data_IF_633578461822
#
_entry.id   IF_633578461822
#
_cell.length_a   1.000
_cell.length_b   1.000
_cell.length_c   1.000
_cell.angle_alpha   90.00
_cell.angle_beta   90.00
_cell.angle_gamma   90.00
#
_symmetry.space_group_name_H-M   'P 1'
#
loop_
_entity.id
_entity.type
_entity.pdbx_description
1 polymer ?
#
# COMPACT_ATOMS: atom_id res chain seq x y z
N UNK A 1 -26.63 -12.44 13.14
CA UNK A 1 -27.31 -11.16 13.91
C UNK A 1 -25.92 -10.48 14.31
N UNK A 2 -24.96 -10.78 14.88
CA UNK A 2 -23.56 -9.68 15.55
C UNK A 2 -23.06 -9.33 13.72
N UNK A 3 -23.15 -10.31 13.05
CA UNK A 3 -22.42 -9.74 11.43
C UNK A 3 -23.35 -8.79 10.64
N UNK A 4 -24.95 -9.26 10.69
CA UNK A 4 -25.55 -8.33 10.32
C UNK A 4 -26.22 -6.92 10.99
N UNK A 5 -25.72 -6.81 11.81
CA UNK A 5 -26.08 -5.33 12.67
C UNK A 5 -24.38 -4.51 12.46
N UNK A 6 -23.32 -5.07 12.23
CA UNK A 6 -22.47 -4.24 11.76
C UNK A 6 -22.37 -4.19 10.63
N UNK A 7 -22.86 -4.65 9.23
CA UNK A 7 -22.98 -4.77 8.05
C UNK A 7 -23.68 -3.39 7.37
N UNK A 8 -22.66 -2.40 6.64
CA UNK A 8 -22.60 -1.78 6.27
C UNK A 8 -24.22 -1.38 4.60
N UNK A 9 -24.81 -2.60 4.38
CA UNK A 9 -25.72 -2.76 3.32
C UNK A 9 -27.14 -2.41 4.40
N UNK A 10 -26.85 -2.96 5.55
CA UNK A 10 -28.08 -3.26 6.77
C UNK A 10 -27.89 -1.82 7.51
N UNK A 11 -27.39 -1.18 7.08
CA UNK A 11 -27.10 0.15 7.70
C UNK A 11 -26.23 -0.04 9.30
N UNK A 12 -25.44 -0.77 9.34
CA UNK A 12 -23.81 -1.15 10.24
C UNK A 12 -23.73 0.53 10.30
N UNK A 13 -23.51 1.47 9.60
CA UNK A 13 -22.56 2.56 9.86
C UNK A 13 -23.20 3.24 11.01
N UNK A 14 -24.47 3.53 10.85
CA UNK A 14 -24.92 3.98 12.14
C UNK A 14 -24.79 3.19 13.45
N UNK A 15 -24.29 2.57 13.95
CA UNK A 15 -24.19 1.53 15.10
C UNK A 15 -22.49 1.70 14.78
N UNK A 16 -21.95 1.86 14.01
CA UNK A 16 -20.37 2.32 14.15
C UNK A 16 -20.26 3.54 14.52
N UNK A 17 -20.94 4.68 14.40
CA UNK A 17 -21.09 6.15 14.45
C UNK A 17 -21.36 6.06 16.18
N UNK A 18 -22.51 5.35 16.67
CA UNK A 18 -22.82 4.80 18.27
C UNK A 18 -21.62 4.63 18.79
N UNK A 19 -20.98 3.72 18.08
CA UNK A 19 -19.70 3.24 18.54
C UNK A 19 -18.60 3.76 19.05
N UNK A 20 -18.24 5.13 18.64
CA UNK A 20 -17.10 6.20 18.45
C UNK A 20 -17.70 7.30 18.92
N UNK A 21 -18.97 7.43 19.25
CA UNK A 21 -19.84 8.31 20.00
C UNK A 21 -19.59 7.90 21.52
N UNK A 22 -19.95 6.45 22.05
CA UNK A 22 -19.76 6.25 23.19
C UNK A 22 -18.65 5.70 23.48
N UNK A 23 -17.05 5.56 22.48
CA UNK A 23 -15.70 5.31 23.04
C UNK A 23 -14.95 6.59 23.17
N UNK A 24 -15.73 7.50 22.59
CA UNK A 24 -15.00 9.05 23.07
C UNK A 24 -15.27 9.48 24.23
N UNK A 25 -16.88 9.31 24.82
CA UNK A 25 -17.50 9.64 25.97
C UNK A 25 -16.18 8.52 27.03
N UNK A 26 -16.32 7.03 27.03
CA UNK A 26 -15.88 6.36 27.77
C UNK A 26 -13.81 7.11 27.71
N UNK A 27 -13.59 7.28 27.50
CA UNK A 27 -11.83 7.76 27.03
C UNK A 27 -11.80 8.94 26.50
N UNK A 28 -11.35 10.48 26.84
CA UNK A 28 -11.41 11.18 25.98
C UNK A 28 -10.22 11.50 25.06
N UNK A 29 -9.08 10.55 25.57
CA UNK A 29 -8.15 10.66 25.22
C UNK A 29 -7.90 9.85 23.29
N UNK A 30 -8.41 8.46 23.36
CA UNK A 30 -8.81 8.08 22.60
C UNK A 30 -9.05 9.26 20.70
N UNK A 31 -9.90 10.39 21.44
CA UNK A 31 -10.10 11.24 20.16
C UNK A 31 -9.09 11.78 19.49
N UNK A 32 -7.86 11.88 20.60
CA UNK A 32 -6.82 12.55 19.76
C UNK A 32 -6.17 11.61 18.83
N UNK A 33 -6.00 9.99 18.91
CA UNK A 33 -5.61 9.24 18.19
C UNK A 33 -6.03 9.14 16.90
N UNK A 34 -7.56 9.91 16.40
CA UNK A 34 -7.63 10.00 15.21
C UNK A 34 -8.16 11.34 14.55
N UNK A 35 -8.30 11.46 12.88
CA UNK A 35 -8.42 12.78 12.37
C UNK A 35 -9.45 13.44 13.09
N UNK A 36 -9.47 14.94 12.49
CA UNK A 36 -10.84 15.52 13.07
C UNK A 36 -12.10 14.80 12.02
N UNK A 37 -12.03 14.44 10.43
CA UNK A 37 -13.11 13.87 9.99
C UNK A 37 -12.70 12.29 10.48
N UNK A 38 -13.84 11.23 10.32
CA UNK A 38 -13.70 9.88 10.79
C UNK A 38 -14.60 9.20 9.30
N UNK A 39 -15.55 10.19 8.27
CA UNK A 39 -16.59 9.80 7.62
C UNK A 39 -15.82 8.26 7.02
N UNK A 40 -14.73 7.93 6.34
CA UNK A 40 -14.12 6.61 5.53
C UNK A 40 -13.93 6.17 6.74
N UNK A 41 -13.62 6.43 8.19
CA UNK A 41 -13.40 5.18 8.78
C UNK A 41 -14.65 4.20 9.55
N UNK A 42 -15.94 5.21 9.52
CA UNK A 42 -16.49 3.94 9.64
C UNK A 42 -16.93 3.31 8.73
N UNK A 43 -17.13 3.45 7.44
CA UNK A 43 -17.14 2.34 6.44
C UNK A 43 -16.39 1.30 6.49
N UNK A 44 -15.02 1.63 6.67
CA UNK A 44 -14.11 0.31 6.05
C UNK A 44 -14.19 0.01 8.24
N UNK A 45 -14.37 0.57 9.32
CA UNK A 45 -14.27 -0.21 10.18
C UNK A 45 -15.63 -1.54 10.37
N UNK A 46 -16.82 -0.51 9.97
CA UNK A 46 -17.67 -1.73 9.57
C UNK A 46 -17.59 -2.73 8.77
N UNK A 47 -16.78 -2.57 7.47
CA UNK A 47 -16.69 -3.80 6.76
C UNK A 47 -15.67 -4.54 7.25
N UNK A 48 -14.98 -4.49 7.98
CA UNK A 48 -14.28 -5.18 8.85
C UNK A 48 -14.85 -5.94 10.01
N UNK A 49 -15.56 -5.65 10.40
CA UNK A 49 -16.32 -6.46 11.48
C UNK A 49 -17.08 -7.12 11.04
N UNK A 50 -17.61 -6.96 9.72
CA UNK A 50 -18.50 -7.70 9.14
C UNK A 50 -17.85 -8.98 8.71
N UNK A 51 -16.77 -8.88 8.25
CA UNK A 51 -15.82 -9.61 7.31
C UNK A 51 -15.45 -10.70 8.67
N UNK A 52 -14.91 -9.90 9.73
CA UNK A 52 -14.13 -10.76 10.67
C UNK A 52 -15.52 -11.79 11.46
N UNK A 53 -16.63 -11.10 11.72
CA UNK A 53 -17.91 -11.72 12.09
C UNK A 53 -17.98 -13.21 11.25
N UNK A 54 -18.15 -13.16 9.98
CA UNK A 54 -18.36 -14.12 8.95
C UNK A 54 -17.51 -14.81 8.77
N UNK A 55 -15.98 -14.77 9.06
CA UNK A 55 -15.31 -15.48 9.26
C UNK A 55 -15.08 -16.47 10.53
N UNK A 56 -15.58 -15.82 11.61
CA UNK A 56 -16.13 -16.99 12.84
C UNK A 56 -17.22 -18.05 12.34
N UNK A 57 -18.14 -17.49 11.72
CA UNK A 57 -19.27 -18.27 11.37
C UNK A 57 -18.81 -19.61 10.67
N UNK A 58 -18.22 -18.99 9.63
CA UNK A 58 -17.40 -20.12 8.87
C UNK A 58 -16.39 -20.74 9.41
N UNK A 59 -15.94 -20.81 10.58
CA UNK A 59 -14.87 -21.47 11.39
C UNK A 59 -13.54 -21.23 10.95
N UNK A 60 -13.16 -19.86 10.13
CA UNK A 60 -12.35 -20.09 9.29
C UNK A 60 -10.94 -18.80 9.97
N UNK A 61 -10.43 -19.46 11.01
CA UNK A 61 -9.31 -18.70 11.89
C UNK A 61 -8.25 -18.04 11.49
N UNK A 62 -8.02 -18.64 10.95
CA UNK A 62 -6.27 -18.35 10.54
C UNK A 62 -6.02 -16.84 9.66
N UNK A 63 -6.91 -16.74 8.98
CA UNK A 63 -6.93 -15.57 8.28
C UNK A 63 -6.95 -14.32 8.87
N UNK A 64 -8.44 -14.10 9.63
CA UNK A 64 -9.20 -13.27 10.76
C UNK A 64 -7.24 -13.18 11.86
N UNK A 65 -7.19 -13.87 12.40
CA UNK A 65 -5.99 -14.20 13.07
C UNK A 65 -4.83 -13.32 12.73
N UNK A 66 -4.25 -13.55 11.47
CA UNK A 66 -2.73 -13.32 10.79
C UNK A 66 -3.68 -11.59 10.43
N UNK A 67 -4.74 -11.64 9.92
CA UNK A 67 -5.27 -10.08 9.83
C UNK A 67 -5.40 -8.99 10.63
N UNK A 68 -5.72 -9.61 11.99
CA UNK A 68 -5.84 -8.82 13.79
C UNK A 68 -4.64 -8.58 14.27
N UNK A 69 -3.31 -9.64 14.42
CA UNK A 69 -2.32 -9.61 14.82
C UNK A 69 -1.69 -8.76 13.68
N UNK A 70 -1.69 -8.21 12.02
CA UNK A 70 -1.28 -7.35 11.51
C UNK A 70 -1.68 -5.75 11.78
N UNK A 71 -3.32 -5.65 12.30
CA UNK A 71 -4.05 -4.47 12.41
C UNK A 71 -3.21 -3.73 13.84
N UNK A 72 -3.03 -5.36 14.80
CA UNK A 72 -2.73 -4.64 16.20
C UNK A 72 -0.82 -4.20 16.10
N UNK A 73 -0.43 -4.69 15.58
CA UNK A 73 0.97 -4.50 14.99
C UNK A 73 1.19 -2.63 14.27
N UNK A 74 0.47 -2.32 13.51
CA UNK A 74 -0.09 -1.26 13.21
C UNK A 74 -0.95 -0.07 13.36
N UNK A 75 -1.30 -0.48 14.49
CA UNK A 75 -2.35 0.45 15.81
C UNK A 75 -1.00 1.29 16.67
N UNK A 76 0.37 0.17 16.79
CA UNK A 76 1.52 1.25 17.08
C UNK A 76 1.56 2.32 17.40
N UNK A 77 1.82 2.85 15.89
CA UNK A 77 2.37 3.75 14.85
C UNK A 77 1.34 4.78 15.25
N UNK A 78 -0.50 5.01 15.55
CA UNK A 78 -1.20 5.67 16.13
C UNK A 78 -1.38 6.38 17.72
N UNK A 79 0.04 5.25 18.57
CA UNK A 79 0.18 5.69 20.20
C UNK A 79 -1.07 4.92 21.04
N UNK A 80 -1.67 3.69 20.69
CA UNK A 80 -2.39 2.67 20.72
C UNK A 80 -2.05 2.60 22.14
N UNK A 81 -2.44 2.39 23.18
CA UNK A 81 -1.63 1.82 24.69
C UNK A 81 -2.72 0.92 24.86
N UNK A 82 -2.44 0.04 26.16
CA UNK A 82 -3.51 -0.82 26.59
C UNK A 82 -4.85 -0.78 26.93
N UNK A 83 -5.04 0.59 28.31
CA UNK A 83 -6.13 1.06 28.22
C UNK A 83 -6.98 1.17 27.20
N UNK A 84 -6.70 1.59 25.93
CA UNK A 84 -7.66 1.99 24.57
C UNK A 84 -8.20 0.80 24.01
N UNK A 85 -7.49 -0.38 24.80
CA UNK A 85 -8.28 -1.97 23.92
C UNK A 85 -9.27 -2.50 25.17
N UNK A 86 -9.15 -1.72 25.90
CA UNK A 86 -10.19 -2.38 27.41
C UNK A 86 -11.50 -1.15 26.73
N UNK A 87 -11.14 0.43 26.77
CA UNK A 87 -12.17 1.16 26.35
C UNK A 87 -13.05 0.53 24.98
N UNK A 88 -12.28 0.37 24.26
CA UNK A 88 -12.69 0.01 22.54
C UNK A 88 -13.44 -1.32 22.67
N UNK A 89 -13.52 -1.95 23.73
CA UNK A 89 -13.98 -3.44 23.86
C UNK A 89 -14.97 -3.11 24.85
N UNK A 90 -15.10 -2.11 25.76
CA UNK A 90 -16.48 -1.76 26.43
C UNK A 90 -17.64 -1.19 25.62
N UNK A 91 -17.13 -0.32 24.85
CA UNK A 91 -17.65 0.78 23.62
C UNK A 91 -18.63 -0.01 22.59
N UNK A 92 -17.85 -1.15 22.04
CA UNK A 92 -18.51 -2.00 21.31
C UNK A 92 -19.15 -2.78 21.83
N UNK A 93 -19.07 -3.83 22.73
CA UNK A 93 -19.96 -4.87 23.62
C UNK A 93 -21.74 -3.76 24.04
N UNK A 94 -20.93 -2.94 24.67
CA UNK A 94 -22.50 -2.02 24.88
C UNK A 94 -23.34 -1.58 23.88
N UNK A 95 -22.21 -1.25 22.71
CA UNK A 95 -23.43 -0.35 21.83
C UNK A 95 -23.81 -1.95 20.77
N UNK A 96 -22.90 -2.93 20.66
CA UNK A 96 -24.09 -3.91 19.97
C UNK A 96 -25.55 -4.79 20.75
N UNK A 97 -24.85 -4.87 22.17
CA UNK A 97 -26.08 -4.91 23.15
C UNK A 97 -27.37 -4.17 22.70
N UNK A 98 -26.91 -2.72 23.21
CA UNK A 98 -28.26 -1.71 22.83
C UNK A 98 -28.87 -1.97 21.20
N UNK A 99 -27.87 -2.19 20.45
CA UNK A 99 -28.83 -2.10 18.86
C UNK A 99 -29.32 -3.37 19.18
N UNK A 100 -28.98 -4.60 19.76
CA UNK A 100 -29.39 -5.95 19.48
C UNK A 100 -30.54 -6.40 20.74
N UNK A 101 -30.99 -5.41 21.63
CA UNK A 101 -31.59 -5.49 22.97
C UNK A 101 -33.15 -6.64 23.13
N UNK A 102 -33.62 -6.06 21.91
CA UNK A 102 -34.76 -7.39 21.67
C UNK A 102 -34.52 -8.31 21.47
N UNK A 103 -33.57 -8.88 20.75
CA UNK A 103 -33.12 -10.27 20.28
C UNK A 103 -31.48 -10.79 21.23
N UNK A 104 -30.82 -9.99 22.38
CA UNK A 104 -30.04 -10.33 23.06
C UNK A 104 -30.62 -11.12 24.31
N UNK A 105 -30.14 -12.67 24.23
CA UNK A 105 -30.11 -13.29 24.99
C UNK A 105 -29.22 -13.41 25.68
N UNK A 106 -28.52 -14.68 26.65
CA UNK A 106 -27.23 -15.52 27.48
C UNK A 106 -26.07 -15.92 26.34
N UNK A 107 -27.20 -16.43 25.62
CA UNK A 107 -25.78 -16.83 24.20
C UNK A 107 -25.37 -16.01 23.35
N UNK A 108 -25.79 -15.25 23.01
CA UNK A 108 -25.91 -14.08 22.17
C UNK A 108 -24.50 -13.38 22.77
N UNK A 109 -24.82 -12.59 24.09
CA UNK A 109 -23.74 -12.53 24.66
C UNK A 109 -22.34 -13.10 25.67
N UNK A 110 -22.31 -14.14 25.21
CA UNK A 110 -21.54 -15.10 25.68
C UNK A 110 -20.42 -14.84 24.78
N UNK A 111 -21.22 -15.31 23.39
CA UNK A 111 -21.06 -15.27 21.47
C UNK A 111 -19.80 -13.73 21.23
N UNK A 112 -20.53 -12.53 21.70
CA UNK A 112 -20.53 -11.64 21.82
C UNK A 112 -18.93 -11.62 22.32
N UNK A 113 -19.13 -11.55 23.71
CA UNK A 113 -17.42 -11.20 24.44
C UNK A 113 -17.06 -12.26 24.36
N UNK A 114 -16.91 -13.47 23.67
CA UNK A 114 -16.05 -13.93 23.19
C UNK A 114 -15.52 -13.80 21.88
N UNK A 115 -16.13 -13.24 21.28
CA UNK A 115 -15.24 -13.00 19.61
C UNK A 115 -14.70 -11.26 19.89
N UNK A 116 -15.38 -10.63 20.41
CA UNK A 116 -14.37 -9.28 21.17
C UNK A 116 -13.38 -9.85 21.86
N UNK A 117 -13.40 -10.11 22.73
CA UNK A 117 -11.77 -10.79 23.68
C UNK A 117 -10.98 -11.30 22.54
N UNK A 118 -11.26 -12.15 21.75
CA UNK A 118 -10.53 -12.69 20.34
C UNK A 118 -9.91 -11.70 20.02
N UNK A 119 -10.43 -10.34 19.46
CA UNK A 119 -10.22 -9.41 18.04
C UNK A 119 -9.13 -8.89 19.31
N UNK A 120 -9.55 -8.22 20.23
CA UNK A 120 -8.90 -7.30 21.19
C UNK A 120 -7.44 -8.27 21.22
N UNK A 121 -7.46 -9.31 22.38
CA UNK A 121 -6.70 -9.95 22.51
C UNK A 121 -5.83 -10.61 21.89
N UNK A 122 -5.86 -11.03 19.97
CA UNK A 122 -4.86 -11.05 18.75
C UNK A 122 -4.03 -9.47 18.92
N UNK A 123 -5.01 -8.68 18.54
CA UNK A 123 -4.39 -7.26 18.35
C UNK A 123 -3.22 -6.93 19.29
N UNK A 124 -3.73 -6.84 21.04
CA UNK A 124 -3.26 -6.36 21.67
C UNK A 124 -1.78 -7.38 21.49
N UNK A 125 -1.69 -8.74 22.05
CA UNK A 125 -0.86 -9.84 21.93
C UNK A 125 -0.03 -9.41 20.85
N UNK A 126 -0.05 -9.37 19.56
CA UNK A 126 0.91 -8.86 18.53
C UNK A 126 1.50 -7.43 18.68
N UNK A 127 0.66 -6.25 19.02
CA UNK A 127 1.13 -5.20 19.31
C UNK A 127 2.41 -5.30 20.71
N UNK A 128 1.93 -5.86 21.79
CA UNK A 128 3.51 -6.10 22.76
C UNK A 128 4.32 -6.98 22.58
N UNK A 129 4.19 -8.28 21.62
CA UNK A 129 5.00 -9.13 21.01
C UNK A 129 6.27 -8.14 19.78
N UNK A 130 5.41 -7.02 19.43
CA UNK A 130 6.49 -6.30 18.42
C UNK A 130 7.46 -5.72 18.70
N UNK A 131 8.54 -6.41 18.29
CA UNK A 131 9.78 -5.55 18.99
C UNK A 131 10.44 -4.19 17.76
N UNK A 132 10.92 -3.19 18.76
CA UNK A 132 11.81 -1.54 18.10
C UNK A 132 10.56 -0.66 18.70
N UNK A 133 10.67 0.32 17.57
CA UNK A 133 9.90 1.76 17.88
C UNK A 133 8.77 1.22 16.97
N UNK A 134 7.27 2.05 17.17
CA UNK A 134 6.06 1.61 16.46
C UNK A 134 6.08 2.72 15.19
N UNK A 135 6.96 3.48 15.08
CA UNK A 135 7.62 4.00 13.57
C UNK A 135 8.65 4.87 13.76
N UNK A 136 9.56 5.12 12.53
CA UNK A 136 11.10 5.63 12.29
C UNK A 136 10.51 7.22 11.71
N UNK A 137 11.37 8.05 12.49
CA UNK A 137 11.28 9.84 12.11
C UNK A 137 11.91 9.75 11.28
N UNK A 138 12.34 10.56 9.67
CA UNK A 138 13.27 10.79 8.69
C UNK A 138 12.96 12.36 8.47
N UNK A 139 14.08 12.80 7.95
CA UNK A 139 14.18 14.24 7.52
C UNK A 139 14.24 14.31 5.73
N UNK A 140 13.63 15.31 5.05
CA UNK A 140 13.50 14.96 3.57
C UNK A 140 14.76 15.93 3.69
N UNK A 141 15.80 15.46 2.54
CA UNK A 141 16.64 15.91 2.36
C UNK A 141 17.13 16.41 0.76
N UNK A 142 16.31 15.53 -0.10
CA UNK A 142 16.10 15.89 -1.18
C UNK A 142 14.73 15.85 -1.96
N UNK A 143 14.42 16.97 -2.84
CA UNK A 143 13.13 17.02 -3.53
C UNK A 143 13.42 17.05 -5.03
N UNK A 144 13.05 16.04 -5.83
CA UNK A 144 13.30 16.62 -7.03
C UNK A 144 11.87 16.36 -8.19
N UNK A 145 11.38 17.36 -8.61
CA UNK A 145 10.35 17.63 -9.54
C UNK A 145 10.58 17.09 -10.39
N UNK A 146 10.22 15.54 -11.01
CA UNK A 146 10.58 15.12 -12.39
C UNK A 146 9.72 15.26 -13.37
N UNK A 147 8.36 15.88 -13.15
CA UNK A 147 7.05 16.44 -13.50
C UNK A 147 6.22 17.19 -12.55
N UNK A 148 5.22 17.59 -13.69
CA UNK A 148 3.95 18.70 -12.73
C UNK A 148 3.55 18.00 -11.78
N UNK A 149 3.50 16.47 -11.92
CA UNK A 149 2.38 16.01 -10.75
C UNK A 149 3.22 14.61 -10.79
N UNK A 150 4.37 14.79 -10.57
CA UNK A 150 5.65 13.47 -9.78
C UNK A 150 6.59 13.88 -9.29
N UNK A 151 7.31 13.60 -8.13
CA UNK A 151 7.91 14.04 -7.28
C UNK A 151 8.81 12.39 -6.62
N UNK A 152 9.81 12.70 -6.94
CA UNK A 152 11.20 11.96 -6.46
C UNK A 152 11.38 12.45 -4.63
N UNK A 153 11.16 11.92 -3.70
CA UNK A 153 11.31 12.46 -2.32
C UNK A 153 12.32 11.05 -2.01
N UNK A 154 13.71 12.15 -1.29
CA UNK A 154 14.75 11.60 -0.51
C UNK A 154 14.48 11.25 0.92
N UNK A 155 14.69 10.92 2.12
CA UNK A 155 14.75 11.39 3.10
C UNK A 155 16.07 10.18 3.93
N UNK A 156 16.77 11.25 4.43
CA UNK A 156 17.70 10.86 6.10
C UNK A 156 16.78 10.09 7.02
N UNK A 157 16.82 8.92 7.48
CA UNK A 157 16.07 8.39 8.20
C UNK A 157 16.90 8.46 9.55
N UNK A 158 16.37 8.44 10.70
CA UNK A 158 17.15 8.73 12.20
C UNK A 158 17.43 7.51 12.85
N UNK A 159 17.23 6.23 12.15
CA UNK A 159 17.55 5.16 12.42
C UNK A 159 17.31 4.23 10.87
N UNK A 160 18.47 3.60 10.75
CA UNK A 160 18.00 2.51 9.10
C UNK A 160 16.43 1.68 9.43
N UNK A 161 15.57 1.62 8.77
CA UNK A 161 14.35 0.92 8.55
C UNK A 161 14.48 -0.48 7.81
N UNK A 162 14.72 -1.55 8.85
CA UNK A 162 14.60 -2.75 8.52
C UNK A 162 13.52 -3.16 7.42
N UNK A 163 13.78 -2.66 5.99
CA UNK A 163 12.74 -3.55 5.06
C UNK A 163 13.31 -4.17 4.20
N UNK A 164 12.57 -4.93 3.06
CA UNK A 164 12.89 -5.95 2.16
C UNK A 164 12.26 -4.81 0.52
N UNK A 165 12.88 -4.76 -0.43
CA UNK A 165 12.48 -4.35 -1.71
C UNK A 165 11.15 -5.22 -2.13
N UNK A 166 10.33 -4.58 -2.56
CA UNK A 166 9.27 -4.91 -2.88
C UNK A 166 8.10 -4.41 -1.43
N UNK A 167 8.40 -4.03 -0.66
CA UNK A 167 7.64 -3.66 0.65
C UNK A 167 7.26 -2.80 0.75
N UNK A 168 6.20 -2.26 0.98
CA UNK A 168 5.85 -0.49 1.25
C UNK A 168 5.49 -0.35 2.84
N UNK A 169 5.46 1.07 3.37
CA UNK A 169 5.29 1.53 4.59
C UNK A 169 4.00 2.51 4.39
N UNK A 170 3.46 2.61 5.51
CA UNK A 170 2.87 4.15 5.33
C UNK A 170 3.72 5.10 6.14
N UNK A 171 3.06 6.65 5.54
CA UNK A 171 3.83 7.57 6.05
C UNK A 171 2.99 9.01 6.11
N UNK A 172 3.31 9.80 7.24
CA UNK A 172 2.72 10.46 7.66
C UNK A 172 3.37 11.99 7.43
N UNK A 173 2.71 12.95 7.02
CA UNK A 173 4.25 13.86 6.63
C UNK A 173 3.44 15.07 7.64
N UNK A 174 3.96 16.29 8.01
CA UNK A 174 3.90 17.56 8.92
C UNK A 174 2.62 17.93 8.24
N UNK A 175 2.16 18.48 7.42
CA UNK A 175 1.23 18.89 6.82
C UNK A 175 0.17 18.52 6.85
N UNK A 176 -0.16 16.86 7.07
CA UNK A 176 -1.75 16.07 7.51
C UNK A 176 -1.25 15.21 8.65
N UNK A 177 -1.05 15.91 10.06
CA UNK A 177 -0.77 15.06 11.23
C UNK A 177 -2.03 14.25 11.12
N UNK A 178 -2.05 12.83 12.05
CA UNK A 178 -2.64 12.00 11.97
C UNK A 178 -3.11 10.88 10.96
N UNK A 179 -2.49 11.54 9.60
CA UNK A 179 -3.19 10.96 8.45
C UNK A 179 -1.86 10.31 7.67
N UNK A 180 -2.14 8.67 7.56
CA UNK A 180 -1.09 7.97 6.87
C UNK A 180 -1.58 7.49 5.22
N UNK A 181 -0.27 7.49 4.98
CA UNK A 181 -0.75 7.23 3.39
C UNK A 181 0.74 5.75 3.24
N UNK A 182 0.31 4.83 2.37
CA UNK A 182 0.94 4.05 1.69
C UNK A 182 1.78 4.55 0.61
N UNK A 183 3.41 4.09 1.26
CA UNK A 183 4.03 4.35 -0.33
C UNK A 183 5.35 3.34 -0.49
N UNK A 184 5.42 3.15 -1.46
CA UNK A 184 6.37 1.95 -1.57
C UNK A 184 7.80 2.92 -1.87
N UNK A 185 8.90 2.40 -0.79
CA UNK A 185 10.24 2.95 -1.22
C UNK A 185 11.14 2.37 -2.50
N UNK A 186 11.24 3.10 -3.62
CA UNK A 186 12.41 3.24 -4.83
C UNK A 186 13.36 2.61 -5.09
N UNK A 187 13.83 2.54 -3.55
CA UNK A 187 15.05 1.43 -3.52
C UNK A 187 15.54 0.69 -2.57
N UNK A 188 16.35 -0.57 -2.64
CA UNK A 188 16.45 -1.12 -1.61
C UNK A 188 16.67 -0.63 0.58
N UNK A 189 16.84 -1.48 1.06
CA UNK A 189 17.14 -0.80 2.02
C UNK A 189 18.65 0.02 2.18
N UNK A 190 18.90 1.08 2.84
CA UNK A 190 20.09 1.36 2.74
C UNK A 190 20.68 1.52 4.50
N UNK A 191 22.02 0.87 4.54
CA UNK A 191 22.57 1.00 5.82
C UNK A 191 22.66 2.19 6.67
N UNK A 192 22.88 3.18 5.79
CA UNK A 192 23.05 4.76 6.12
C UNK A 192 21.57 5.40 6.46
N UNK A 193 20.80 4.95 6.08
CA UNK A 193 19.54 5.13 6.83
C UNK A 193 18.83 6.39 5.34
N UNK A 194 19.56 5.77 4.19
CA UNK A 194 18.71 7.10 3.24
C UNK A 194 17.82 5.85 2.53
N UNK A 195 16.43 6.48 1.70
CA UNK A 195 14.99 5.87 1.62
C UNK A 195 14.55 7.20 0.45
N UNK A 196 13.95 6.61 -0.09
CA UNK A 196 13.31 7.60 -1.33
C UNK A 196 11.91 6.79 -1.76
N UNK A 197 11.11 7.75 -2.28
CA UNK A 197 9.79 7.65 -2.71
C UNK A 197 9.46 8.71 -3.46
N UNK A 198 9.00 7.87 -4.60
CA UNK A 198 8.45 8.42 -6.13
C UNK A 198 6.34 8.75 -5.70
N UNK A 199 6.20 9.56 -5.85
CA UNK A 199 4.99 10.15 -5.27
C UNK A 199 4.59 11.02 -6.40
N UNK A 200 3.05 10.18 -6.89
CA UNK A 200 2.30 11.33 -7.92
C UNK A 200 0.87 11.91 -7.01
N UNK A 201 0.77 13.23 -7.89
CA UNK A 201 -0.44 13.91 -7.13
C UNK A 201 -1.52 13.23 -7.74
N UNK A 202 -2.50 12.83 -7.21
CA UNK A 202 -3.86 12.27 -7.49
C UNK A 202 -4.97 13.29 -7.45
N UNK A 203 -6.04 13.79 -8.11
CA UNK A 203 -6.83 14.21 -8.11
C UNK A 203 -8.19 14.17 -6.64
N UNK A 204 -8.43 15.38 -6.45
CA UNK A 204 -9.37 14.81 -5.32
C UNK A 204 -8.68 13.95 -4.21
N UNK A 205 -7.09 13.88 -4.01
CA UNK A 205 -6.76 13.06 -2.72
C UNK A 205 -6.02 14.21 -1.76
N UNK A 206 -6.00 14.13 -0.81
CA UNK A 206 -5.91 15.45 0.03
C UNK A 206 -3.85 14.98 0.23
N UNK A 207 -3.40 14.32 0.80
CA UNK A 207 -1.85 14.19 1.26
C UNK A 207 -1.01 14.01 -0.44
N UNK A 208 -1.17 13.44 -1.30
CA UNK A 208 -0.47 13.34 -2.63
C UNK A 208 0.10 14.42 -3.17
N UNK A 209 -1.31 15.63 -3.32
CA UNK A 209 -1.03 16.58 -3.58
C UNK A 209 0.23 17.75 -3.10
N UNK A 210 -0.30 17.55 -1.43
CA UNK A 210 0.34 18.42 -0.47
C UNK A 210 1.79 17.95 -0.54
N UNK A 211 2.42 16.34 -0.78
CA UNK A 211 3.35 16.10 -1.19
C UNK A 211 4.38 16.14 -2.34
N UNK A 212 3.64 16.60 -3.45
CA UNK A 212 4.09 17.06 -4.84
C UNK A 212 4.19 18.36 -4.80
N UNK A 213 3.56 19.12 -3.98
CA UNK A 213 3.02 20.73 -3.98
C UNK A 213 4.05 21.40 -3.32
N UNK A 214 3.80 21.08 -1.91
CA UNK A 214 4.40 21.53 -0.40
C UNK A 214 5.26 21.12 -0.04
N UNK A 215 5.99 19.89 0.31
CA UNK A 215 7.33 19.20 1.04
C UNK A 215 8.73 19.79 0.23
N UNK A 216 9.24 20.05 1.44
CA UNK A 216 10.32 21.01 1.26
C UNK A 216 11.57 19.89 2.09
N UNK A 217 12.93 20.54 1.82
CA UNK A 217 14.22 20.17 2.30
C UNK A 217 13.69 20.55 3.97
N UNK A 218 14.18 19.34 4.73
CA UNK A 218 14.07 19.76 6.11
C UNK A 218 12.59 19.24 6.88
N UNK A 219 11.53 19.38 6.11
CA UNK A 219 10.46 18.38 6.41
C UNK A 219 10.15 17.35 6.89
N UNK A 220 9.81 17.08 7.96
CA UNK A 220 10.02 15.91 8.97
C UNK A 220 8.82 14.64 8.66
N UNK A 221 9.04 13.37 8.13
CA UNK A 221 7.97 12.31 8.09
C UNK A 221 8.45 11.48 8.67
N UNK A 222 7.49 10.96 9.36
CA UNK A 222 7.23 9.49 10.08
C UNK A 222 7.07 8.56 9.16
N UNK A 223 7.60 7.16 9.07
CA UNK A 223 7.32 5.87 8.47
C UNK A 223 7.01 4.74 9.53
N UNK A 224 5.91 4.28 9.15
CA UNK A 224 5.54 2.42 9.80
C UNK A 224 6.53 1.91 9.68
N UNK A 225 6.48 0.51 10.41
CA UNK A 225 7.14 -0.94 10.33
C UNK A 225 6.62 -0.91 8.94
N UNK A 226 7.65 -2.09 7.99
CA UNK A 226 7.12 -2.07 6.65
C UNK A 226 6.35 -3.43 6.26
N UNK A 227 5.53 -3.24 5.52
CA UNK A 227 4.23 -4.42 5.01
C UNK A 227 4.27 -4.71 3.74
N UNK A 228 3.47 -5.61 3.55
CA UNK A 228 3.89 -6.61 2.10
C UNK A 228 4.58 -7.39 2.08
N UNK A 229 4.11 -8.54 0.64
CA UNK A 229 5.00 -9.42 0.39
C UNK A 229 5.04 -9.69 -0.78
N UNK A 230 5.39 -8.37 -1.28
CA UNK A 230 6.19 -8.75 -3.51
C UNK A 230 7.42 -9.05 -3.11
N UNK A 231 7.96 -10.09 -3.64
CA UNK A 231 9.32 -10.59 -4.04
C UNK A 231 9.53 -11.39 -5.25
N UNK A 232 10.98 -11.78 -5.57
CA UNK A 232 11.22 -12.35 -6.62
C UNK A 232 12.02 -13.29 -6.13
N UNK A 233 11.31 -15.07 -6.63
CA UNK A 233 12.00 -15.92 -6.01
C UNK A 233 13.25 -15.98 -6.93
N UNK A 234 14.31 -16.32 -7.10
CA UNK A 234 15.64 -16.25 -7.73
C UNK A 234 15.78 -17.48 -8.20
N UNK A 235 15.09 -18.39 -7.85
CA UNK A 235 15.18 -19.88 -8.44
C UNK A 235 13.83 -19.90 -9.25
N UNK A 236 12.68 -19.15 -9.09
CA UNK A 236 11.77 -19.37 -9.66
C UNK A 236 11.20 -19.24 -10.85
N UNK A 237 12.50 -18.74 -11.84
CA UNK A 237 12.17 -18.51 -13.08
C UNK A 237 12.45 -17.19 -13.40
N UNK A 238 12.29 -16.35 -15.35
CA UNK A 238 12.00 -15.52 -15.49
C UNK A 238 10.88 -14.57 -14.35
N UNK A 239 11.26 -13.57 -14.98
CA UNK A 239 10.31 -12.23 -14.29
C UNK A 239 9.66 -11.36 -15.26
N UNK A 240 8.20 -11.27 -15.52
CA UNK A 240 7.73 -10.40 -15.74
C UNK A 240 7.31 -8.81 -14.97
N UNK A 241 7.90 -7.69 -15.30
CA UNK A 241 7.17 -6.62 -14.46
C UNK A 241 6.24 -5.71 -15.22
N UNK A 242 5.18 -4.89 -14.55
CA UNK A 242 4.46 -4.01 -15.12
C UNK A 242 4.80 -2.98 -14.61
N UNK A 243 4.73 -2.03 -14.79
CA UNK A 243 4.79 -0.63 -14.09
C UNK A 243 3.94 0.46 -14.45
N UNK A 244 2.95 0.90 -14.09
CA UNK A 244 2.26 1.86 -14.29
C UNK A 244 2.59 3.21 -13.42
N UNK A 245 2.93 4.53 -14.14
CA UNK A 245 3.79 5.56 -13.36
C UNK A 245 4.66 5.26 -12.52
N UNK A 246 4.24 6.30 -10.93
CA UNK A 246 5.09 5.67 -9.83
C UNK A 246 4.92 3.85 -9.65
N UNK A 247 3.89 3.63 -9.64
CA UNK A 247 3.97 1.86 -9.52
C UNK A 247 5.45 1.47 -9.85
N UNK A 248 6.33 2.55 -10.58
CA UNK A 248 7.58 1.78 -10.79
C UNK A 248 8.52 1.39 -9.61
N UNK A 249 8.47 2.13 -8.18
CA UNK A 249 9.03 2.54 -6.71
C UNK A 249 9.07 0.87 -6.33
N UNK A 250 8.10 0.39 -6.30
CA UNK A 250 8.60 -1.01 -5.87
C UNK A 250 9.43 -2.34 -6.92
N UNK A 251 9.06 -1.84 -7.95
CA UNK A 251 10.20 -2.73 -9.22
C UNK A 251 11.24 -2.43 -8.68
N UNK A 252 11.25 -1.08 -9.39
CA UNK A 252 12.90 -0.21 -9.07
C UNK A 252 13.66 -1.05 -8.22
N UNK A 253 13.12 -0.83 -6.70
CA UNK A 253 13.74 -1.58 -5.44
C UNK A 253 14.08 -3.09 -5.77
N UNK A 254 12.87 -3.48 -6.06
CA UNK A 254 13.32 -5.08 -6.68
C UNK A 254 14.64 -5.40 -7.71
N UNK A 255 14.54 -4.27 -8.45
CA UNK A 255 15.76 -4.33 -9.95
C UNK A 255 17.46 -3.94 -9.21
N UNK A 256 16.83 -3.01 -8.28
CA UNK A 256 18.31 -2.58 -7.49
C UNK A 256 18.68 -3.71 -6.40
N UNK A 257 17.67 -4.49 -6.38
CA UNK A 257 18.38 -5.12 -4.62
C UNK A 257 18.52 -6.44 -5.68
N UNK A 258 18.30 -6.76 -6.95
CA UNK A 258 19.03 -7.89 -8.03
C UNK A 258 20.00 -7.33 -8.33
N UNK A 259 20.98 -5.82 -8.67
CA UNK A 259 21.97 -6.23 -8.77
C UNK A 259 23.34 -6.19 -8.09
N UNK A 260 22.75 -6.48 -6.63
CA UNK A 260 23.52 -7.18 -5.46
C UNK A 260 24.12 -8.65 -5.97
N UNK A 261 23.43 -9.39 -6.86
CA UNK A 261 23.62 -10.93 -6.86
C UNK A 261 24.59 -11.15 -8.43
N UNK A 262 25.16 -12.11 -8.42
CA UNK A 262 25.96 -12.25 -9.57
C UNK A 262 25.13 -13.24 -10.46
N UNK A 263 24.17 -13.71 -9.79
CA UNK A 263 23.15 -14.72 -10.92
C UNK A 263 22.03 -13.98 -10.68
N UNK A 264 21.12 -14.20 -11.38
CA UNK A 264 19.67 -13.37 -11.70
C UNK A 264 19.03 -13.77 -12.58
N UNK A 265 17.82 -13.95 -12.10
CA UNK A 265 16.29 -14.47 -13.99
C UNK A 265 16.55 -13.21 -14.28
N UNK A 266 16.20 -13.42 -15.39
CA UNK A 266 16.16 -12.58 -16.15
C UNK A 266 14.60 -11.38 -16.48
N UNK A 267 14.53 -10.30 -16.06
CA UNK A 267 13.94 -9.40 -15.42
C UNK A 267 13.42 -9.13 -17.21
N UNK A 268 12.02 -8.91 -17.68
CA UNK A 268 11.26 -8.20 -18.51
C UNK A 268 10.42 -6.99 -17.53
N UNK A 269 10.72 -5.52 -17.65
CA UNK A 269 10.00 -4.53 -17.51
C UNK A 269 9.37 -3.79 -18.27
N UNK A 270 7.94 -3.89 -17.88
CA UNK A 270 6.98 -2.70 -19.08
C UNK A 270 6.78 -1.96 -18.18
N UNK A 271 7.66 -0.47 -18.25
CA UNK A 271 6.94 1.00 -17.74
C UNK A 271 6.47 1.71 -18.28
N UNK A 272 5.30 2.45 -18.31
CA UNK A 272 4.11 2.66 -18.41
C UNK A 272 3.58 3.87 -18.21
N UNK A 273 3.38 5.02 -19.19
CA UNK A 273 2.79 6.30 -18.81
C UNK A 273 1.27 7.11 -19.73
N UNK A 274 0.85 7.71 -19.35
CA UNK A 274 -0.47 8.64 -20.02
C UNK A 274 0.37 8.77 -21.58
N UNK A 275 1.64 9.62 -21.22
CA UNK A 275 2.30 10.31 -21.99
C UNK A 275 3.77 10.27 -21.97
N UNK A 276 4.33 10.23 -22.89
CA UNK A 276 6.18 9.96 -22.84
C UNK A 276 6.59 10.86 -22.00
N UNK A 277 6.17 12.37 -21.39
CA UNK A 277 7.13 12.97 -20.20
C UNK A 277 6.83 12.06 -19.16
N UNK A 278 5.70 11.20 -19.16
CA UNK A 278 5.50 10.93 -17.54
C UNK A 278 6.24 9.44 -17.29
N UNK A 279 7.13 9.26 -18.57
CA UNK A 279 8.61 8.06 -18.44
C UNK A 279 9.77 8.73 -17.58
N UNK A 280 9.64 9.50 -16.56
CA UNK A 280 10.56 9.76 -16.00
C UNK A 280 11.46 9.30 -15.04
N UNK A 281 11.70 7.92 -15.36
CA UNK A 281 12.83 7.46 -14.75
C UNK A 281 13.97 6.79 -15.76
N UNK A 282 13.63 6.57 -17.06
CA UNK A 282 14.00 6.05 -18.05
C UNK A 282 15.60 6.22 -17.94
N UNK A 283 15.85 7.34 -17.69
CA UNK A 283 17.92 7.27 -17.71
C UNK A 283 18.36 6.27 -16.69
N UNK A 284 17.56 6.68 -15.41
CA UNK A 284 18.09 5.43 -14.55
C UNK A 284 17.66 3.97 -14.46
N UNK A 285 17.15 3.41 -15.12
CA UNK A 285 16.32 2.35 -15.84
C UNK A 285 17.82 2.45 -17.14
N UNK A 286 18.06 2.59 -17.69
CA UNK A 286 18.91 2.58 -18.90
C UNK A 286 20.38 2.32 -18.09
N UNK A 287 20.58 3.01 -17.30
CA UNK A 287 21.83 3.21 -17.03
C UNK A 287 22.14 1.51 -16.10
N UNK A 288 20.95 1.24 -15.49
CA UNK A 288 20.67 -0.24 -14.76
C UNK A 288 20.93 -1.22 -15.79
N UNK A 289 20.08 -0.78 -16.43
CA UNK A 289 19.85 -2.12 -18.00
C UNK A 289 21.39 -2.29 -18.80
N UNK A 290 22.20 -1.49 -18.60
CA UNK A 290 23.24 -0.98 -19.63
C UNK A 290 24.12 -1.60 -18.55
N UNK A 291 24.37 -1.99 -17.55
CA UNK A 291 25.22 -3.04 -16.62
C UNK A 291 24.88 -3.91 -16.38
N UNK A 292 23.37 -4.62 -16.73
CA UNK A 292 22.96 -5.60 -15.95
C UNK A 292 22.17 -6.47 -17.76
N UNK A 293 22.76 -7.42 -18.22
CA UNK A 293 22.28 -7.66 -19.22
C UNK A 293 20.92 -9.07 -18.91
N UNK A 294 20.65 -9.32 -17.50
CA UNK A 294 19.62 -10.17 -17.21
C UNK A 294 17.69 -8.63 -17.39
N UNK A 295 18.41 -7.57 -17.55
CA UNK A 295 17.18 -6.45 -17.55
C UNK A 295 16.78 -6.09 -19.06
N UNK A 296 15.88 -6.64 -19.19
CA UNK A 296 15.28 -5.62 -19.83
C UNK A 296 14.15 -4.69 -20.20
N UNK A 297 14.13 -3.70 -20.69
CA UNK A 297 12.86 -2.19 -20.22
C UNK A 297 12.51 -2.19 -21.52
N UNK A 298 11.05 -2.55 -21.28
CA UNK A 298 10.04 -1.34 -22.87
C UNK A 298 9.25 -0.61 -22.38
N UNK A 299 9.70 0.60 -22.69
CA UNK A 299 8.82 1.93 -22.40
C UNK A 299 7.40 1.84 -23.39
N UNK A 300 6.57 2.33 -22.66
CA UNK A 300 5.41 2.05 -22.92
C UNK A 300 4.08 3.47 -22.52
N UNK A 301 3.98 4.24 -23.74
CA UNK A 301 3.14 5.28 -23.84
C UNK A 301 1.77 5.02 -23.81
N UNK A 302 0.43 5.79 -23.43
CA UNK A 302 -0.74 5.85 -24.04
C UNK A 302 -1.16 6.26 -25.30
N UNK A 303 -0.18 7.45 -25.58
CA UNK A 303 -0.48 8.78 -26.61
C UNK A 303 1.45 8.70 -26.98
N UNK A 304 1.10 9.10 -28.47
CA UNK A 304 2.51 9.04 -28.77
C UNK A 304 3.28 9.99 -28.50
N UNK A 305 2.76 11.56 -28.26
CA UNK A 305 3.25 12.65 -28.25
C UNK A 305 3.05 13.19 -26.92
N UNK A 306 3.54 14.02 -26.58
CA UNK A 306 3.27 14.84 -24.78
C UNK A 306 2.26 15.89 -25.20
N UNK A 307 1.40 16.15 -24.07
CA UNK A 307 0.57 17.42 -24.72
C UNK A 307 0.91 18.43 -24.71
N UNK A 308 -0.14 19.22 -25.25
CA UNK A 308 0.82 20.56 -25.33
C UNK A 308 1.11 21.57 -24.00
N UNK A 309 0.54 21.15 -22.48
CA UNK A 309 1.22 22.02 -21.50
C UNK A 309 2.71 21.35 -21.49
N UNK A 310 2.91 19.99 -21.57
CA UNK A 310 3.98 19.42 -21.56
C UNK A 310 4.92 19.88 -23.02
N UNK A 311 5.00 21.13 -23.71
CA UNK A 311 6.25 21.57 -24.78
C UNK A 311 7.40 21.59 -24.23
N UNK A 312 7.18 22.11 -23.06
CA UNK A 312 8.64 22.45 -22.32
C UNK A 312 9.42 20.99 -21.73
N UNK A 313 9.03 20.00 -21.62
CA UNK A 313 9.34 18.98 -21.01
C UNK A 313 10.09 18.31 -22.41
N UNK A 314 11.73 17.98 -22.01
CA UNK A 314 12.64 17.52 -23.55
C UNK A 314 11.04 15.96 -23.89
N UNK A 315 11.38 15.64 -24.98
CA UNK A 315 10.67 14.22 -25.65
C UNK A 315 12.00 13.13 -24.96
N UNK A 316 11.49 12.72 -24.00
CA UNK A 316 12.11 11.45 -23.26
C UNK A 316 12.35 10.31 -24.33
N UNK A 317 13.26 10.39 -25.38
CA UNK A 317 13.41 9.59 -26.68
C UNK A 317 14.33 8.18 -25.43
N UNK A 318 14.03 7.17 -25.36
CA UNK A 318 14.68 6.03 -24.52
C UNK A 318 16.38 6.03 -25.33
N UNK A 319 16.90 6.15 -24.37
CA UNK A 319 18.23 5.71 -24.99
C UNK A 319 18.64 4.58 -25.08
N UNK A 320 19.93 4.78 -26.13
CA UNK A 320 20.36 3.36 -26.97
C UNK A 320 20.56 2.51 -25.78
N UNK A 321 20.10 0.80 -26.01
CA UNK A 321 20.21 -0.17 -25.44
C UNK A 321 18.74 -0.31 -24.22
N UNK A 322 17.34 0.28 -24.72
CA UNK A 322 16.00 -0.33 -23.91
C UNK A 322 15.21 -0.72 -25.04
N UNK A 323 14.08 -1.39 -25.16
CA UNK A 323 13.53 -1.62 -25.92
C UNK A 323 12.73 -0.56 -26.97
N UNK A 324 12.57 -0.61 -28.49
CA UNK A 324 11.95 0.31 -28.91
C UNK A 324 10.50 0.77 -27.77
N UNK A 325 9.85 1.94 -27.76
CA UNK A 325 9.29 2.91 -27.65
C UNK A 325 7.57 2.08 -28.03
N UNK A 326 6.95 1.73 -26.91
CA UNK A 326 5.38 1.22 -27.68
C UNK A 326 4.36 2.50 -27.44
N UNK A 327 3.81 2.73 -28.44
CA UNK A 327 2.16 2.85 -27.82
C UNK A 327 1.34 2.21 -28.06
N UNK A 328 0.44 2.50 -26.72
CA UNK A 328 -1.17 1.68 -26.26
C UNK A 328 -1.13 1.18 -25.08
N UNK A 329 -1.98 0.94 -24.59
CA UNK A 329 -2.35 0.69 -22.94
C UNK A 329 -1.27 -0.37 -22.59
N UNK A 330 -0.55 -0.70 -21.13
CA UNK A 330 -0.04 -1.51 -20.77
C UNK A 330 -0.64 -3.02 -21.14
N UNK A 331 -1.88 -2.95 -20.82
CA UNK A 331 -2.53 -4.09 -20.63
C UNK A 331 -2.21 -5.08 -21.97
N UNK A 332 -2.65 -4.20 -23.25
CA UNK A 332 -2.88 -4.48 -24.56
C UNK A 332 -1.35 -4.85 -24.76
N UNK A 333 -0.34 -3.75 -24.74
CA UNK A 333 0.97 -3.77 -25.28
C UNK A 333 1.44 -5.37 -24.59
N UNK A 334 1.25 -5.56 -23.31
CA UNK A 334 1.74 -6.50 -22.25
C UNK A 334 1.95 -8.06 -23.63
N UNK A 335 0.54 -8.06 -23.53
CA UNK A 335 -0.56 -9.38 -23.73
C UNK A 335 -0.20 -9.30 -25.51
N UNK A 336 0.82 -8.44 -26.34
CA UNK A 336 1.18 -8.54 -27.74
C UNK A 336 2.50 -9.78 -27.61
N UNK A 337 3.03 -9.66 -26.33
CA UNK A 337 4.43 -10.28 -26.73
C UNK A 337 4.22 -11.90 -25.72
N UNK A 338 3.56 -12.26 -25.40
CA UNK A 338 3.11 -13.24 -25.28
C UNK A 338 1.74 -13.88 -23.76
N UNK A 339 2.32 -15.39 -23.53
CA UNK A 339 1.05 -15.23 -22.46
C UNK A 339 1.92 -15.23 -21.17
N UNK A 340 3.03 -15.33 -21.40
CA UNK A 340 3.73 -15.15 -19.72
C UNK A 340 3.41 -16.01 -18.66
N UNK A 341 2.74 -17.31 -19.09
CA UNK A 341 2.50 -18.07 -18.14
C UNK A 341 3.85 -18.84 -17.15
N UNK A 342 4.74 -18.75 -17.85
CA UNK A 342 5.68 -19.28 -17.47
C UNK A 342 6.79 -18.42 -16.42
N UNK A 343 6.59 -17.59 -16.58
CA UNK A 343 7.18 -16.21 -15.29
C UNK A 343 6.44 -15.93 -14.03
N UNK A 344 7.28 -15.38 -13.22
CA UNK A 344 6.72 -14.69 -12.18
C UNK A 344 6.18 -12.80 -12.51
N UNK A 345 5.50 -12.77 -12.12
CA UNK A 345 4.43 -11.72 -12.39
C UNK A 345 4.81 -10.99 -11.68
N UNK A 346 4.81 -9.59 -11.68
CA UNK A 346 4.39 -8.29 -10.63
C UNK A 346 4.41 -7.11 -10.91
N UNK A 347 2.70 -6.72 -10.67
CA UNK A 347 2.21 -5.71 -11.22
C UNK A 347 2.02 -4.05 -10.18
N UNK A 348 2.42 -3.24 -10.08
CA UNK A 348 2.36 -1.93 -10.22
C UNK A 348 1.93 -0.64 -10.58
N UNK A 349 0.70 -0.21 -9.47
CA UNK A 349 0.45 1.06 -10.62
C UNK A 349 -0.93 1.72 -9.90
N UNK A 350 -2.37 2.16 -10.60
CA UNK A 350 -3.45 2.43 -10.47
C UNK A 350 -4.09 1.12 -10.10
N UNK A 351 -4.83 0.78 -9.35
CA UNK A 351 -6.05 0.13 -9.16
C UNK A 351 -6.39 -0.42 -10.48
N UNK A 352 -6.75 0.73 -11.05
CA UNK A 352 -7.72 -0.06 -12.23
C UNK A 352 -7.06 -0.75 -13.98
N UNK A 353 -5.47 -0.33 -13.59
CA UNK A 353 -4.50 -0.71 -14.33
C UNK A 353 -3.88 -1.69 -14.22
N UNK A 354 -3.60 -1.95 -12.81
CA UNK A 354 -3.34 -3.39 -12.05
C UNK A 354 -4.59 -4.70 -12.51
N UNK A 355 -5.79 -4.06 -11.91
CA UNK A 355 -6.84 -4.84 -12.68
C UNK A 355 -7.15 -5.41 -13.95
N UNK A 356 -7.03 -4.49 -14.89
CA UNK A 356 -7.01 -4.57 -16.21
C UNK A 356 -5.99 -5.83 -17.04
N UNK A 357 -4.67 -5.16 -16.13
CA UNK A 357 -3.78 -6.13 -16.66
C UNK A 357 -3.28 -6.95 -15.81
N UNK A 358 -3.66 -7.75 -15.14
CA UNK A 358 -3.89 -8.71 -14.33
C UNK A 358 -4.92 -9.84 -15.22
N UNK A 359 -6.03 -8.93 -15.37
CA UNK A 359 -6.95 -9.94 -15.61
C UNK A 359 -7.08 -10.59 -17.52
N UNK A 360 -6.02 -9.05 -18.42
CA UNK A 360 -5.62 -10.02 -19.76
C UNK A 360 -4.53 -10.65 -19.53
N UNK A 361 -3.77 -10.57 -18.97
CA UNK A 361 -2.84 -11.60 -18.38
C UNK A 361 -3.49 -13.10 -18.21
N UNK A 362 -4.42 -13.51 -17.53
CA UNK A 362 -4.77 -14.45 -17.02
C UNK A 362 -5.83 -14.86 -18.11
N UNK A 363 -6.13 -13.90 -19.29
CA UNK A 363 -6.92 -14.75 -20.05
C UNK A 363 -6.23 -14.80 -21.63
N UNK A 364 -4.89 -14.28 -21.22
CA UNK A 364 -3.80 -15.41 -22.11
C UNK A 364 -3.64 -16.19 -21.70
N UNK A 365 -3.60 -16.76 -20.49
CA UNK A 365 -3.09 -18.10 -20.02
C UNK A 365 -2.04 -17.90 -18.90
N UNK A 366 -1.92 -16.63 -18.74
CA UNK A 366 -0.89 -16.59 -17.20
C UNK A 366 -1.90 -17.45 -16.16
N UNK A 367 -1.46 -18.58 -14.71
CA UNK A 367 -1.68 -18.50 -13.87
C UNK A 367 -2.03 -17.01 -12.96
N UNK A 368 -2.94 -17.45 -12.35
CA UNK A 368 -3.42 -15.88 -11.05
C UNK A 368 -2.63 -16.03 -9.72
N UNK A 369 -2.50 -17.23 -9.66
CA UNK A 369 -1.32 -17.62 -8.46
C UNK A 369 0.38 -17.51 -8.52
N UNK A 370 0.85 -17.01 -9.80
CA UNK A 370 1.90 -16.54 -10.03
C UNK A 370 1.98 -15.07 -10.23
N UNK A 371 1.01 -14.34 -10.07
CA UNK A 371 0.65 -13.19 -10.14
C UNK A 371 0.52 -11.97 -8.97
N UNK A 372 1.20 -11.41 -8.50
CA UNK A 372 2.14 -10.34 -7.35
C UNK A 372 1.37 -8.93 -7.93
N UNK A 373 0.50 -8.57 -7.04
CA UNK A 373 0.75 -6.79 -6.61
C UNK A 373 0.33 -6.51 -5.19
N UNK A 374 0.33 -5.55 -4.77
CA UNK A 374 0.10 -4.94 -3.49
C UNK A 374 -1.50 -4.70 -3.22
N UNK A 375 -1.81 -4.61 -2.48
CA UNK A 375 -3.63 -4.65 -2.39
C UNK A 375 -3.83 -3.36 -2.68
N UNK A 376 -4.75 -3.20 -3.82
CA UNK A 376 -5.71 -1.79 -4.49
C UNK A 376 -5.57 -1.73 -3.16
N UNK A 377 -5.51 -0.42 -2.23
CA UNK A 377 -5.80 0.60 -1.85
C UNK A 377 -7.26 1.37 -2.37
N UNK A 378 -8.75 0.89 -2.10
CA UNK A 378 -10.17 1.31 -2.20
C UNK A 378 -10.09 3.30 -1.92
#
# INVERSE_FOLDING_TARGET
MLRDAVDPRLGGEGLIRDFYTKWFAIDLAVRDLFPPDLGGQFTVFSQALTWLFGELIDQRAEEPVAFLAQLGRDHRKYGVVQSHYFSMHEALYTTLRAKLSDNWDDKLDDTARAALELFIGVMRGAADAEQGPPFCDGTVVELNRVSRDISVVRLALDQPLAYFAGQYVTVQVPQWPRRWRYLSPAMPPDPDGAIEFHVRSVAGGMISPTVVGETQPGDRWRLSNPHGGMKIDRDGGDVLMVAGSTGLAPLRALIMDLTRWGVNPRVHLFFGGRYPCELYDLPTLWQIASQNPWLSVSPVSEFRKNPPWAADYPDVQPPRGLHVHQTGRLPEVVTKYGNWGDRQILICGGPDMVTATKEALIAKGAPAERIQHDPLAG
#
